data_IF_856356487165
#
_entry.id   IF_856356487165
#
_cell.length_a   1.000
_cell.length_b   1.000
_cell.length_c   1.000
_cell.angle_alpha   90.00
_cell.angle_beta   90.00
_cell.angle_gamma   90.00
#
_symmetry.space_group_name_H-M   'P 1'
#
loop_
_entity.id
_entity.type
_entity.pdbx_description
1 polymer ?
#
# COMPACT_ATOMS: atom_id res chain seq x y z
N UNK A 1 -23.37 11.10 -76.52
CA UNK A 1 -22.90 12.18 -76.45
C UNK A 1 -22.70 12.95 -74.58
N UNK A 2 -21.78 13.41 -74.58
CA UNK A 2 -21.24 13.66 -73.02
C UNK A 2 -21.79 13.15 -71.74
N UNK A 3 -21.06 12.62 -70.97
CA UNK A 3 -19.58 13.02 -70.58
C UNK A 3 -18.94 11.83 -69.82
N UNK A 4 -17.56 11.93 -70.10
CA UNK A 4 -16.15 11.65 -70.03
C UNK A 4 -16.05 12.56 -69.17
N UNK A 5 -15.70 12.69 -67.86
CA UNK A 5 -14.54 13.01 -66.90
C UNK A 5 -15.06 13.15 -65.38
N UNK A 6 -14.53 12.58 -64.37
CA UNK A 6 -12.99 12.30 -63.86
C UNK A 6 -12.79 10.89 -63.46
N UNK A 7 -11.96 9.94 -63.83
CA UNK A 7 -11.02 9.25 -63.34
C UNK A 7 -9.89 10.01 -62.90
N UNK A 8 -9.34 9.96 -61.60
CA UNK A 8 -7.80 10.85 -61.12
C UNK A 8 -8.79 11.45 -59.83
N UNK A 9 -8.78 11.32 -58.82
CA UNK A 9 -7.94 11.58 -57.58
C UNK A 9 -9.02 11.26 -56.39
N UNK A 10 -7.51 10.56 -55.88
CA UNK A 10 -7.79 10.30 -54.07
C UNK A 10 -8.50 8.94 -53.82
N UNK A 11 -8.24 7.56 -54.06
CA UNK A 11 -7.42 7.44 -52.96
C UNK A 11 -6.88 7.62 -51.43
N UNK A 12 -7.51 6.78 -50.53
CA UNK A 12 -7.68 7.29 -49.28
C UNK A 12 -8.89 7.72 -47.76
N UNK A 13 -9.53 6.91 -47.89
CA UNK A 13 -10.15 7.51 -46.91
C UNK A 13 -10.13 6.35 -46.12
N UNK A 14 -9.16 5.97 -45.41
CA UNK A 14 -9.00 5.38 -44.20
C UNK A 14 -9.12 5.80 -42.73
N UNK A 15 -10.25 5.98 -42.54
CA UNK A 15 -11.01 6.41 -41.34
C UNK A 15 -9.60 6.01 -40.45
N UNK A 16 -8.79 7.35 -39.88
CA UNK A 16 -7.97 7.09 -38.92
C UNK A 16 -8.80 6.48 -38.04
N UNK A 17 -8.25 5.79 -37.06
CA UNK A 17 -8.65 5.68 -36.04
C UNK A 17 -7.72 5.86 -35.48
N UNK A 18 -8.05 7.60 -34.84
CA UNK A 18 -6.94 8.24 -33.89
C UNK A 18 -7.03 7.71 -33.00
N UNK A 19 -5.63 6.89 -32.46
CA UNK A 19 -4.83 6.35 -31.05
C UNK A 19 -5.58 7.79 -29.74
N UNK A 20 -6.32 6.98 -29.07
CA UNK A 20 -6.88 7.87 -28.26
C UNK A 20 -5.90 8.45 -27.46
N UNK A 21 -5.79 9.86 -27.17
CA UNK A 21 -5.07 10.72 -26.26
C UNK A 21 -4.36 10.33 -25.49
N UNK A 22 -3.17 10.73 -24.21
CA UNK A 22 -2.95 9.85 -23.25
C UNK A 22 -4.18 10.26 -22.10
N UNK A 23 -4.66 11.12 -22.45
CA UNK A 23 -5.66 11.32 -21.64
C UNK A 23 -6.95 11.03 -21.46
N UNK A 24 -7.51 11.05 -22.79
CA UNK A 24 -8.32 9.81 -22.91
C UNK A 24 -8.15 8.37 -22.51
N UNK A 25 -7.11 7.89 -22.78
CA UNK A 25 -6.55 6.55 -22.13
C UNK A 25 -6.65 6.39 -20.92
N UNK A 26 -5.95 7.52 -20.42
CA UNK A 26 -6.21 7.65 -18.49
C UNK A 26 -7.52 7.92 -18.01
N UNK A 27 -8.46 8.65 -19.11
CA UNK A 27 -9.74 8.58 -18.45
C UNK A 27 -10.40 6.72 -18.71
N UNK A 28 -10.56 6.73 -20.03
CA UNK A 28 -10.81 4.99 -20.13
C UNK A 28 -9.93 4.31 -19.34
N UNK A 29 -8.96 4.46 -18.29
CA UNK A 29 -8.58 3.59 -17.40
C UNK A 29 -9.24 3.58 -16.39
N UNK A 30 -9.46 4.78 -15.70
CA UNK A 30 -9.76 5.71 -14.55
C UNK A 30 -11.11 5.06 -14.36
N UNK A 31 -12.24 4.87 -15.61
CA UNK A 31 -13.14 4.47 -15.86
C UNK A 31 -13.13 2.69 -15.62
N UNK A 32 -12.50 2.22 -16.42
CA UNK A 32 -12.60 0.46 -16.11
C UNK A 32 -12.05 -0.01 -14.60
N UNK A 33 -10.98 1.36 -13.95
CA UNK A 33 -11.20 0.83 -12.37
C UNK A 33 -11.88 1.13 -11.58
N UNK A 34 -13.09 2.25 -12.04
CA UNK A 34 -14.15 2.82 -11.37
C UNK A 34 -15.42 1.70 -11.71
N UNK A 35 -15.32 0.94 -13.00
CA UNK A 35 -16.47 0.09 -13.05
C UNK A 35 -16.26 -1.23 -12.21
N UNK A 36 -15.28 -1.83 -11.75
CA UNK A 36 -15.08 -2.90 -11.37
C UNK A 36 -15.79 -2.91 -9.90
N UNK A 37 -16.74 -3.81 -9.66
CA UNK A 37 -17.61 -3.92 -8.28
C UNK A 37 -18.78 -3.31 -8.30
N UNK A 38 -19.94 -3.67 -8.67
CA UNK A 38 -21.36 -3.72 -8.04
C UNK A 38 -21.40 -4.04 -6.81
N UNK A 39 -21.49 -3.31 -5.99
CA UNK A 39 -21.36 -3.64 -4.38
C UNK A 39 -22.98 -2.50 -4.27
N UNK A 40 -23.70 -3.55 -3.25
CA UNK A 40 -25.07 -3.76 -2.77
C UNK A 40 -24.67 -3.67 -1.41
N UNK A 41 -25.13 -3.01 -0.28
CA UNK A 41 -24.87 -3.04 0.68
C UNK A 41 -25.84 -2.12 1.59
N UNK A 42 -26.06 -2.02 2.74
CA UNK A 42 -26.94 -1.31 3.63
C UNK A 42 -26.06 -0.59 4.92
N UNK A 43 -26.05 0.13 5.36
CA UNK A 43 -25.62 0.78 6.22
C UNK A 43 -25.99 1.77 7.72
N UNK A 44 -25.03 0.74 8.63
CA UNK A 44 -25.65 0.92 9.89
C UNK A 44 -25.10 1.79 10.80
N UNK A 45 -25.87 3.26 10.98
CA UNK A 45 -24.39 4.17 11.44
C UNK A 45 -24.65 3.85 13.03
N UNK A 46 -24.01 3.79 13.51
CA UNK A 46 -23.80 4.39 15.02
C UNK A 46 -22.90 4.66 15.96
N UNK A 47 -23.42 5.33 17.16
CA UNK A 47 -22.46 5.80 18.28
C UNK A 47 -21.31 5.40 18.61
N UNK A 48 -19.84 5.92 18.34
CA UNK A 48 -18.67 5.61 19.12
C UNK A 48 -18.44 6.06 20.46
N UNK A 49 -18.82 4.70 21.20
CA UNK A 49 -18.62 5.37 22.92
C UNK A 49 -17.23 4.59 23.33
N UNK A 50 -16.41 5.54 23.75
CA UNK A 50 -14.78 4.88 23.89
C UNK A 50 -14.86 4.11 25.22
N UNK A 51 -15.98 4.10 25.97
CA UNK A 51 -16.41 3.74 27.34
C UNK A 51 -17.25 2.54 26.90
N UNK A 52 -18.13 2.55 26.05
CA UNK A 52 -18.82 0.64 26.16
C UNK A 52 -17.77 -0.17 25.87
N UNK A 53 -17.62 -1.32 26.99
CA UNK A 53 -16.72 -2.70 26.89
C UNK A 53 -17.97 -3.65 26.22
N UNK A 54 -18.88 -3.11 26.44
CA UNK A 54 -20.56 -4.18 25.66
C UNK A 54 -20.49 -3.90 24.11
N UNK A 55 -20.96 -5.06 23.53
CA UNK A 55 -21.68 -4.81 22.03
C UNK A 55 -23.39 -4.47 22.23
N UNK A 56 -23.29 -3.50 22.78
CA UNK A 56 -24.60 -2.14 21.97
C UNK A 56 -24.01 -1.32 21.37
N UNK A 57 -24.00 -1.54 20.08
CA UNK A 57 -23.56 -0.51 19.54
C UNK A 57 -25.14 0.63 18.83
N UNK A 58 -24.75 1.59 20.09
CA UNK A 58 -26.21 2.57 20.12
C UNK A 58 -26.38 3.39 18.67
N UNK A 59 -27.64 2.00 17.76
CA UNK A 59 -27.86 3.17 16.22
C UNK A 59 -28.43 4.40 16.61
N UNK A 60 -27.68 5.07 15.43
CA UNK A 60 -28.33 6.47 15.40
C UNK A 60 -28.89 6.63 14.12
N UNK A 61 -30.75 7.09 14.88
CA UNK A 61 -31.18 7.28 13.95
C UNK A 61 -31.71 9.12 13.19
N UNK A 62 -31.78 8.78 12.32
CA UNK A 62 -32.23 10.04 11.43
C UNK A 62 -30.62 10.43 10.87
N UNK A 63 -29.42 9.53 10.40
CA UNK A 63 -28.24 9.86 10.51
C UNK A 63 -28.51 9.94 8.70
N UNK A 64 -27.92 11.44 8.05
CA UNK A 64 -28.06 11.92 6.78
C UNK A 64 -26.59 11.11 5.56
N UNK A 65 -26.95 10.29 4.89
CA UNK A 65 -26.03 9.11 4.46
C UNK A 65 -26.02 9.88 3.02
N UNK A 66 -24.56 10.52 2.72
CA UNK A 66 -25.16 11.11 0.52
C UNK A 66 -23.74 10.14 0.38
N UNK A 67 -24.43 9.85 -0.68
CA UNK A 67 -23.54 8.93 -2.09
C UNK A 67 -23.05 9.95 -3.09
N UNK A 68 -22.06 10.11 -3.34
CA UNK A 68 -21.58 11.04 -4.48
C UNK A 68 -20.89 10.00 -5.59
N UNK A 69 -21.76 9.99 -6.48
CA UNK A 69 -20.99 8.50 -7.13
C UNK A 69 -19.95 9.71 -8.58
N UNK A 70 -18.95 8.54 -8.77
CA UNK A 70 -18.04 8.76 -9.56
C UNK A 70 -18.56 9.65 -11.06
N UNK A 71 -19.67 9.31 -11.66
CA UNK A 71 -20.28 9.67 -12.73
C UNK A 71 -21.59 9.67 -12.01
N UNK A 72 -22.59 11.18 -12.30
CA UNK A 72 -23.96 10.65 -11.75
C UNK A 72 -24.39 11.59 -11.22
N UNK A 73 -25.51 11.70 -10.70
CA UNK A 73 -26.37 12.44 -9.92
C UNK A 73 -25.97 12.16 -8.47
N UNK A 74 -26.14 12.77 -7.14
CA UNK A 74 -26.10 12.81 -5.88
C UNK A 74 -27.20 12.35 -5.20
N UNK A 75 -27.07 11.19 -4.53
CA UNK A 75 -28.21 10.36 -3.83
C UNK A 75 -27.90 10.37 -2.63
N UNK A 76 -29.21 10.46 -1.40
CA UNK A 76 -29.31 11.20 -0.14
C UNK A 76 -29.96 9.92 0.75
N UNK A 77 -29.78 9.28 1.25
CA UNK A 77 -30.59 8.36 2.37
C UNK A 77 -30.28 8.88 3.95
N UNK A 78 -31.43 7.95 4.41
CA UNK A 78 -31.60 8.48 6.03
C UNK A 78 -31.75 6.92 6.54
N UNK A 79 -30.89 7.25 7.74
CA UNK A 79 -31.01 5.84 9.12
C UNK A 79 -32.10 5.63 9.25
N UNK A 80 -32.75 4.47 9.35
CA UNK A 80 -33.96 4.28 10.04
C UNK A 80 -34.43 3.99 11.87
N UNK A 81 -35.07 3.59 12.08
CA UNK A 81 -35.27 3.37 13.72
C UNK A 81 -34.57 2.78 14.05
N UNK A 82 -33.56 1.81 13.56
CA UNK A 82 -32.71 0.90 13.72
C UNK A 82 -31.15 1.48 13.28
N UNK A 83 -31.15 2.81 12.90
CA UNK A 83 -29.95 3.08 12.46
C UNK A 83 -29.37 2.80 10.88
N UNK A 84 -29.87 1.99 10.18
CA UNK A 84 -29.79 1.55 8.77
C UNK A 84 -30.53 2.15 8.10
N UNK A 85 -29.73 2.08 6.90
CA UNK A 85 -30.07 2.65 5.67
C UNK A 85 -30.90 1.77 4.82
N UNK A 86 -31.46 2.36 3.35
CA UNK A 86 -31.57 1.67 2.69
C UNK A 86 -30.74 0.91 1.79
N UNK A 87 -30.37 -0.11 0.90
CA UNK A 87 -29.63 -0.88 0.60
C UNK A 87 -29.43 0.54 -0.76
N UNK A 88 -27.63 0.52 -0.59
CA UNK A 88 -27.00 1.21 -1.56
C UNK A 88 -25.72 0.52 -2.30
N UNK A 89 -25.92 0.62 -3.54
CA UNK A 89 -24.85 0.67 -4.42
C UNK A 89 -23.80 1.41 -5.14
N UNK A 90 -23.06 0.78 -4.08
CA UNK A 90 -21.55 1.82 -4.14
C UNK A 90 -20.61 1.45 -5.04
N UNK A 91 -20.00 1.85 -6.21
CA UNK A 91 -19.10 1.91 -6.70
C UNK A 91 -17.62 1.77 -6.52
N UNK A 92 -16.59 1.36 -7.14
CA UNK A 92 -15.16 1.49 -7.08
C UNK A 92 -14.60 2.62 -6.65
N UNK A 93 -15.04 3.96 -7.07
CA UNK A 93 -14.72 5.44 -6.75
C UNK A 93 -15.63 6.22 -6.39
N UNK A 94 -16.95 5.58 -5.71
CA UNK A 94 -17.66 7.04 -5.16
C UNK A 94 -17.38 7.49 -3.97
N UNK A 95 -17.71 8.14 -3.12
CA UNK A 95 -17.38 9.06 -1.97
C UNK A 95 -18.45 8.90 -1.48
N UNK A 96 -18.40 8.41 0.17
CA UNK A 96 -19.73 8.78 1.04
C UNK A 96 -19.56 9.87 2.04
N UNK A 97 -20.74 10.43 2.33
CA UNK A 97 -20.62 11.44 2.97
C UNK A 97 -21.41 11.08 4.55
N UNK A 98 -21.32 10.81 6.01
CA UNK A 98 -22.31 10.52 7.07
C UNK A 98 -22.06 11.28 7.57
N UNK A 99 -23.23 12.29 8.13
CA UNK A 99 -23.51 13.02 8.70
C UNK A 99 -24.75 13.10 9.86
N UNK A 100 -24.81 13.46 11.27
CA UNK A 100 -25.77 13.32 11.88
C UNK A 100 -25.80 15.11 13.20
N UNK A 101 -27.12 15.74 13.26
CA UNK A 101 -26.43 16.90 14.16
C UNK A 101 -26.41 15.86 15.46
N UNK A 102 -24.82 16.74 16.44
CA UNK A 102 -24.12 16.32 17.44
C UNK A 102 -23.28 15.20 17.31
N UNK A 103 -22.98 15.08 15.84
CA UNK A 103 -21.40 14.49 15.39
C UNK A 103 -20.76 14.59 14.31
N UNK A 104 -19.52 14.25 14.97
CA UNK A 104 -18.53 14.53 13.81
C UNK A 104 -19.21 14.07 12.33
N UNK A 105 -18.86 14.84 11.24
CA UNK A 105 -19.25 14.26 9.90
C UNK A 105 -18.09 12.90 9.50
N UNK A 106 -18.43 12.13 8.82
CA UNK A 106 -17.63 10.89 8.45
C UNK A 106 -17.42 11.25 6.57
N UNK A 107 -16.34 11.62 5.98
CA UNK A 107 -16.33 11.44 4.27
C UNK A 107 -15.28 9.85 4.14
N UNK A 108 -16.17 9.43 3.39
CA UNK A 108 -15.37 8.24 3.09
C UNK A 108 -14.97 7.97 1.71
N UNK A 109 -13.73 7.98 0.87
CA UNK A 109 -13.10 7.99 -0.58
C UNK A 109 -12.75 6.76 -0.63
N UNK A 110 -12.75 6.24 -2.12
CA UNK A 110 -12.36 5.01 -2.69
C UNK A 110 -10.87 4.73 -2.33
N UNK A 111 -11.42 3.20 -2.14
CA UNK A 111 -9.72 2.44 -2.08
C UNK A 111 -9.41 2.03 -1.23
N UNK A 112 -9.72 2.42 -0.10
CA UNK A 112 -9.69 1.60 1.36
C UNK A 112 -10.29 1.58 2.39
N UNK A 113 -11.52 1.68 2.22
CA UNK A 113 -12.69 1.87 3.41
C UNK A 113 -14.15 1.04 3.06
N UNK A 114 -14.39 1.08 1.83
CA UNK A 114 -15.23 -0.17 1.42
C UNK A 114 -15.52 -1.20 2.07
N UNK A 115 -16.41 -2.15 2.27
CA UNK A 115 -16.34 -3.45 2.62
C UNK A 115 -15.91 -4.29 1.49
N UNK A 116 -15.55 -5.48 1.67
CA UNK A 116 -15.00 -5.72 0.32
C UNK A 116 -16.26 -6.70 0.02
N UNK A 117 -16.30 -7.56 -1.07
CA UNK A 117 -17.61 -8.24 -1.86
C UNK A 117 -18.09 -9.48 -0.61
N UNK A 118 -19.13 -9.39 -0.77
CA UNK A 118 -20.31 -10.18 0.24
C UNK A 118 -20.42 -9.42 1.91
N UNK A 119 -20.25 -8.08 2.02
CA UNK A 119 -20.91 -7.73 3.25
C UNK A 119 -22.25 -6.82 2.91
N UNK A 120 -22.86 -7.87 3.83
CA UNK A 120 -24.58 -7.02 3.38
C UNK A 120 -25.15 -5.89 4.38
N UNK A 121 -24.58 -5.56 5.25
CA UNK A 121 -24.52 -4.75 6.52
C UNK A 121 -23.40 -3.86 7.04
N UNK A 122 -23.13 -2.93 6.71
CA UNK A 122 -21.55 -2.09 6.77
C UNK A 122 -22.33 -1.32 8.12
N UNK A 123 -21.12 -1.58 8.97
CA UNK A 123 -21.54 -0.61 10.20
C UNK A 123 -20.67 0.77 9.87
N UNK A 124 -20.70 2.08 10.44
CA UNK A 124 -20.46 3.08 10.10
C UNK A 124 -20.36 4.13 11.86
N UNK A 125 -19.42 3.99 12.40
CA UNK A 125 -18.93 4.71 13.98
C UNK A 125 -19.00 6.42 13.68
N UNK A 126 -19.89 6.87 14.63
CA UNK A 126 -19.89 8.46 13.98
C UNK A 126 -19.40 8.73 15.99
N UNK A 127 -18.55 9.86 15.94
CA UNK A 127 -18.36 10.38 17.42
C UNK A 127 -19.25 11.58 17.95
N UNK A 128 -19.43 11.88 19.06
CA UNK A 128 -20.72 12.84 19.46
C UNK A 128 -19.00 14.22 19.70
N UNK A 129 -19.85 15.36 18.91
CA UNK A 129 -18.80 16.37 18.93
C UNK A 129 -19.15 17.34 20.42
N UNK A 130 -18.14 17.14 21.30
CA UNK A 130 -17.87 17.87 22.72
C UNK A 130 -18.23 19.02 22.20
N UNK A 131 -18.78 19.84 22.34
CA UNK A 131 -18.86 21.53 23.08
C UNK A 131 -19.83 21.39 23.93
N UNK A 132 -18.95 21.97 24.96
CA UNK A 132 -19.02 22.66 26.34
C UNK A 132 -18.47 23.90 26.19
N UNK A 133 -19.37 24.91 26.04
CA UNK A 133 -19.18 26.69 25.70
C UNK A 133 -18.64 27.19 27.25
N UNK A 134 -18.07 28.30 27.02
CA UNK A 134 -18.10 29.50 27.93
C UNK A 134 -17.00 29.89 29.60
N UNK A 135 -16.14 30.28 29.25
CA UNK A 135 -15.63 31.73 29.89
C UNK A 135 -14.34 32.33 29.65
N UNK A 136 -14.34 33.22 28.94
CA UNK A 136 -13.21 34.22 28.58
C UNK A 136 -12.85 34.69 30.02
N UNK A 137 -11.78 34.54 30.64
CA UNK A 137 -10.77 35.04 31.52
C UNK A 137 -10.04 35.19 31.31
N UNK A 138 -8.77 36.72 31.16
CA UNK A 138 -7.36 36.87 31.02
C UNK A 138 -7.19 36.50 32.40
N UNK A 139 -6.11 36.13 33.00
CA UNK A 139 -5.02 36.04 33.57
C UNK A 139 -3.72 35.73 33.63
N UNK A 140 -2.99 36.56 33.45
CA UNK A 140 -1.29 36.29 32.62
C UNK A 140 -0.73 35.83 34.38
N UNK A 141 -0.25 34.69 34.56
CA UNK A 141 1.27 34.67 35.15
C UNK A 141 2.40 33.45 34.62
N UNK A 142 3.36 33.85 34.53
CA UNK A 142 4.45 33.44 33.81
C UNK A 142 5.11 32.07 34.76
N UNK A 143 5.06 30.93 34.98
CA UNK A 143 6.32 30.16 35.60
C UNK A 143 5.90 29.02 34.90
N UNK A 144 7.00 28.46 34.26
CA UNK A 144 7.79 27.44 33.22
C UNK A 144 7.33 25.88 34.35
N UNK A 145 6.20 24.82 33.93
CA UNK A 145 6.42 23.32 34.13
C UNK A 145 5.59 23.02 32.79
N UNK A 146 6.41 22.82 31.92
CA UNK A 146 6.03 22.56 30.39
C UNK A 146 6.19 20.85 30.49
N UNK A 147 5.28 20.02 31.14
CA UNK A 147 5.19 18.93 31.02
C UNK A 147 4.01 19.04 29.64
N UNK A 148 4.73 17.98 28.65
CA UNK A 148 4.04 18.03 27.40
C UNK A 148 3.01 17.05 27.50
N UNK A 149 1.47 18.01 27.19
CA UNK A 149 0.96 17.71 26.44
C UNK A 149 1.02 17.72 25.19
N UNK A 150 1.17 16.44 24.73
CA UNK A 150 1.02 16.56 22.73
C UNK A 150 -0.52 16.38 22.90
N UNK A 151 -1.38 17.68 22.92
CA UNK A 151 -2.45 17.59 21.71
C UNK A 151 -1.86 16.04 20.90
N UNK A 152 -2.66 15.15 20.04
CA UNK A 152 -2.81 14.54 18.74
C UNK A 152 -2.84 15.08 17.80
N UNK A 153 -2.06 16.40 17.49
CA UNK A 153 -1.82 16.62 16.34
C UNK A 153 -2.16 15.82 15.37
N UNK A 154 -3.32 15.93 14.51
CA UNK A 154 -3.18 14.78 13.17
C UNK A 154 -1.97 14.78 12.25
N UNK A 155 -1.12 14.15 12.78
CA UNK A 155 0.22 13.97 12.03
C UNK A 155 -0.42 13.47 10.78
N UNK A 156 0.33 14.10 9.64
CA UNK A 156 0.20 13.31 7.79
C UNK A 156 0.52 11.94 8.21
N UNK A 157 -0.25 11.33 7.58
CA UNK A 157 0.17 9.94 7.23
C UNK A 157 0.96 9.66 5.75
N UNK A 158 1.96 10.52 6.11
CA UNK A 158 2.47 10.84 4.68
C UNK A 158 3.66 9.94 4.67
N UNK A 159 4.19 9.12 4.06
CA UNK A 159 6.13 8.70 4.20
C UNK A 159 7.17 9.49 4.58
N UNK A 160 6.98 10.79 4.44
CA UNK A 160 7.89 11.88 4.67
C UNK A 160 7.85 12.04 6.21
N UNK A 161 6.72 11.88 7.21
CA UNK A 161 7.14 11.35 8.66
C UNK A 161 7.08 10.32 9.11
N UNK A 162 6.64 9.10 8.27
CA UNK A 162 6.94 7.74 8.70
C UNK A 162 5.91 6.73 8.04
N UNK A 163 6.08 5.47 8.54
CA UNK A 163 5.23 4.83 7.71
C UNK A 163 4.05 4.13 8.28
N UNK A 164 2.87 4.21 7.68
CA UNK A 164 1.29 3.62 8.00
C UNK A 164 1.26 4.33 9.18
N UNK A 165 1.47 5.14 9.65
CA UNK A 165 1.54 6.17 11.42
C UNK A 165 2.57 6.08 12.06
N UNK A 166 3.28 4.78 11.70
CA UNK A 166 4.67 5.33 12.70
C UNK A 166 5.51 5.50 12.44
N UNK A 167 6.17 6.26 13.11
CA UNK A 167 7.07 7.57 12.63
C UNK A 167 8.52 7.26 13.06
N UNK A 168 9.23 8.10 11.96
CA UNK A 168 10.78 7.48 11.74
C UNK A 168 11.38 8.24 12.89
N UNK A 169 12.51 7.24 13.48
CA UNK A 169 13.14 7.39 14.64
C UNK A 169 12.65 7.13 15.76
N UNK A 170 11.11 5.86 15.73
CA UNK A 170 10.64 6.03 16.77
C UNK A 170 11.69 5.00 17.80
N UNK A 171 11.36 4.94 18.67
CA UNK A 171 12.28 4.01 19.84
C UNK A 171 11.70 2.27 19.86
N UNK A 172 12.20 1.18 19.42
CA UNK A 172 12.15 -0.24 18.99
C UNK A 172 10.37 -0.51 20.59
N UNK A 173 10.94 0.31 21.17
CA UNK A 173 9.64 -0.23 22.82
C UNK A 173 8.38 0.14 22.37
N UNK A 174 8.26 0.90 21.31
CA UNK A 174 7.07 1.38 21.35
C UNK A 174 6.16 0.41 20.06
N UNK A 175 4.88 0.34 20.73
CA UNK A 175 3.89 -0.22 20.06
C UNK A 175 3.58 0.27 18.68
N UNK A 176 3.43 -0.59 17.42
CA UNK A 176 3.05 -0.88 16.32
C UNK A 176 1.65 -0.67 15.91
N UNK A 177 1.01 -0.01 16.27
CA UNK A 177 -0.62 0.16 15.71
C UNK A 177 -0.61 -0.64 14.14
N UNK A 178 -0.07 -1.86 13.68
CA UNK A 178 -1.02 -2.48 12.22
C UNK A 178 -1.76 -3.56 12.42
N UNK A 179 -2.40 -3.85 11.36
CA UNK A 179 -3.98 -4.52 10.93
C UNK A 179 -3.10 -6.31 11.23
N UNK A 180 -1.36 -6.10 11.41
CA UNK A 180 -0.82 -7.80 10.97
C UNK A 180 -0.20 -8.18 12.51
N UNK A 181 -0.34 -9.73 12.03
CA UNK A 181 -0.18 -10.67 13.23
C UNK A 181 1.21 -10.54 13.70
N UNK A 182 1.61 -10.46 15.09
CA UNK A 182 3.20 -10.29 15.36
C UNK A 182 3.46 -11.16 15.31
N UNK A 183 4.98 -11.81 15.19
CA UNK A 183 5.44 -12.83 14.99
C UNK A 183 6.45 -12.93 16.03
N UNK A 184 6.88 -13.05 17.14
CA UNK A 184 7.98 -13.17 18.36
C UNK A 184 8.68 -14.59 17.52
N UNK A 185 9.84 -14.00 17.08
CA UNK A 185 11.16 -14.48 16.81
C UNK A 185 12.15 -14.68 17.79
N UNK A 186 12.25 -15.55 18.39
CA UNK A 186 12.96 -16.06 19.15
C UNK A 186 14.56 -16.16 18.70
N UNK A 187 15.04 -15.25 17.78
CA UNK A 187 16.29 -15.05 17.63
C UNK A 187 16.64 -13.82 18.29
N UNK A 188 18.03 -13.65 18.16
CA UNK A 188 18.66 -12.59 19.07
C UNK A 188 18.82 -11.25 18.50
N UNK A 189 18.04 -10.96 17.20
CA UNK A 189 17.68 -9.99 16.65
C UNK A 189 17.23 -8.57 17.42
N UNK A 190 17.50 -8.36 18.98
CA UNK A 190 16.98 -7.09 19.52
C UNK A 190 16.70 -6.32 18.73
N UNK A 191 16.72 -5.79 17.46
CA UNK A 191 16.50 -4.47 16.11
C UNK A 191 15.41 -4.47 15.63
N UNK A 192 14.76 -5.84 15.51
CA UNK A 192 14.06 -6.03 14.45
C UNK A 192 12.07 -6.42 15.39
N UNK A 193 11.46 -6.08 14.74
CA UNK A 193 9.71 -6.24 14.72
C UNK A 193 9.63 -6.99 13.70
N UNK A 194 8.78 -8.57 13.92
CA UNK A 194 8.50 -9.05 12.25
C UNK A 194 6.69 -9.34 12.45
N UNK A 195 6.01 -9.36 11.29
CA UNK A 195 4.75 -9.63 11.25
C UNK A 195 4.22 -10.34 10.38
N UNK A 196 3.17 -11.22 10.30
CA UNK A 196 2.62 -11.22 9.13
C UNK A 196 1.30 -11.10 8.86
N UNK A 197 1.02 -10.89 7.60
CA UNK A 197 -0.28 -11.13 7.27
C UNK A 197 -1.09 -10.98 5.98
N UNK A 198 -1.62 -10.12 5.49
CA UNK A 198 -2.24 -9.81 3.95
C UNK A 198 -1.97 -8.25 3.62
N UNK A 199 -1.66 -8.57 2.39
CA UNK A 199 -1.60 -6.65 1.70
C UNK A 199 -2.28 -6.43 0.26
N UNK A 200 -3.51 -6.76 0.58
CA UNK A 200 -4.73 -6.83 -0.64
C UNK A 200 -4.66 -8.80 -0.72
N UNK A 201 -4.18 -8.99 -2.14
CA UNK A 201 -4.33 -10.63 -2.43
C UNK A 201 -3.24 -10.80 -1.79
N UNK A 202 -1.80 -10.49 -1.62
CA UNK A 202 -0.71 -10.87 -1.63
C UNK A 202 -0.73 -10.95 0.04
N UNK A 203 0.00 -12.53 0.35
CA UNK A 203 0.44 -12.65 1.71
C UNK A 203 1.72 -12.47 1.82
N UNK A 204 2.35 -11.66 2.76
CA UNK A 204 3.39 -10.82 3.41
C UNK A 204 3.65 -11.22 4.13
N UNK A 205 5.02 -10.75 4.81
CA UNK A 205 6.08 -10.70 6.26
C UNK A 205 6.34 -9.64 5.93
N UNK A 206 6.23 -9.04 6.98
CA UNK A 206 6.77 -7.50 7.28
C UNK A 206 7.25 -7.33 8.40
N UNK A 207 8.95 -6.73 8.20
CA UNK A 207 9.96 -6.10 9.19
C UNK A 207 9.92 -5.33 9.29
N UNK A 208 10.06 -4.66 10.54
CA UNK A 208 10.10 -3.48 10.91
C UNK A 208 11.72 -3.46 11.45
N UNK A 209 12.72 -2.72 11.09
CA UNK A 209 14.24 -2.60 11.64
C UNK A 209 14.42 -1.30 12.02
N UNK A 210 15.41 -1.41 13.13
CA UNK A 210 15.41 -0.06 13.81
C UNK A 210 16.83 0.11 14.42
N UNK A 211 17.26 0.82 14.60
CA UNK A 211 18.87 1.44 14.47
C UNK A 211 18.86 2.50 15.71
N UNK A 212 20.58 2.60 16.15
CA UNK A 212 20.22 3.76 17.73
C UNK A 212 19.75 5.22 17.08
N UNK A 213 19.25 5.28 16.53
CA UNK A 213 18.49 6.65 16.16
C UNK A 213 16.90 6.32 15.85
N UNK A 214 16.70 5.01 15.92
CA UNK A 214 15.21 4.65 15.76
C UNK A 214 14.86 3.92 15.00
N UNK A 215 13.42 3.81 14.60
CA UNK A 215 13.18 3.31 12.99
C UNK A 215 13.41 3.55 12.05
N UNK A 216 13.63 2.84 11.02
CA UNK A 216 14.59 3.15 9.93
C UNK A 216 13.99 3.17 8.92
N UNK A 217 13.37 1.82 8.76
CA UNK A 217 13.07 0.91 7.38
C UNK A 217 12.19 -0.20 7.59
N UNK A 218 11.21 -0.45 6.86
CA UNK A 218 10.38 -1.69 6.94
C UNK A 218 10.59 -2.09 5.67
N UNK A 219 10.93 -3.75 5.72
CA UNK A 219 11.12 -4.57 4.41
C UNK A 219 9.36 -5.33 4.82
N UNK A 220 9.14 -5.98 3.35
CA UNK A 220 7.89 -6.33 3.10
C UNK A 220 8.27 -7.61 1.93
N UNK A 221 8.02 -8.88 2.56
CA UNK A 221 8.81 -9.91 1.90
C UNK A 221 7.44 -10.60 1.47
N UNK A 222 6.95 -10.52 0.31
CA UNK A 222 5.77 -11.34 -0.69
C UNK A 222 6.14 -12.72 -0.83
N UNK A 223 4.83 -13.32 -0.24
CA UNK A 223 5.16 -14.89 -0.64
C UNK A 223 4.47 -15.58 -1.89
N UNK A 224 5.48 -15.28 -3.13
CA UNK A 224 5.81 -15.71 -4.32
C UNK A 224 6.02 -17.09 -4.32
N UNK A 225 5.23 -17.99 -5.71
CA UNK A 225 5.41 -19.07 -5.81
C UNK A 225 6.87 -19.47 -6.31
N UNK A 226 8.00 -20.49 -6.18
CA UNK A 226 9.29 -20.34 -6.27
C UNK A 226 9.73 -21.37 -7.64
N UNK A 227 8.62 -21.72 -8.55
CA UNK A 227 8.79 -22.62 -9.72
C UNK A 227 8.10 -21.78 -10.87
N UNK A 228 7.98 -20.92 -10.83
CA UNK A 228 6.72 -19.78 -11.82
C UNK A 228 7.67 -19.01 -11.79
N UNK A 229 8.99 -18.64 -13.15
CA UNK A 229 9.54 -17.42 -13.44
C UNK A 229 8.81 -16.20 -13.88
N UNK A 230 7.64 -16.76 -14.71
CA UNK A 230 6.55 -15.39 -15.80
C UNK A 230 5.75 -14.88 -14.82
N UNK A 231 5.21 -15.75 -13.19
CA UNK A 231 3.96 -15.52 -12.24
C UNK A 231 4.87 -14.59 -11.49
N UNK A 232 6.29 -14.74 -11.18
CA UNK A 232 6.78 -13.79 -10.32
C UNK A 232 7.09 -12.35 -10.86
N UNK A 233 7.12 -12.61 -12.19
CA UNK A 233 7.83 -11.30 -13.02
C UNK A 233 6.24 -10.11 -13.34
N UNK A 234 5.12 -11.08 -13.37
CA UNK A 234 4.02 -10.67 -13.43
C UNK A 234 3.93 -9.87 -11.99
N UNK A 235 3.85 -10.43 -11.10
CA UNK A 235 3.94 -10.19 -9.70
C UNK A 235 4.50 -9.09 -9.84
N UNK A 236 5.96 -8.92 -9.75
CA UNK A 236 6.62 -7.37 -9.77
C UNK A 236 5.74 -6.45 -10.64
N UNK A 237 5.51 -7.01 -11.82
CA UNK A 237 4.67 -5.68 -12.31
C UNK A 237 3.74 -5.06 -11.70
N UNK A 238 2.82 -6.05 -11.31
CA UNK A 238 1.21 -5.45 -10.87
C UNK A 238 2.12 -4.98 -9.54
N UNK A 239 2.38 -5.11 -8.76
CA UNK A 239 3.19 -4.15 -7.88
C UNK A 239 3.61 -2.92 -7.63
N UNK A 240 4.72 -2.68 -8.54
CA UNK A 240 5.30 -1.54 -9.21
C UNK A 240 4.49 -0.84 -9.77
N UNK A 241 3.50 -1.22 -10.61
CA UNK A 241 2.23 -0.27 -11.12
C UNK A 241 1.32 0.15 -10.09
N UNK A 242 1.24 -0.72 -9.14
CA UNK A 242 0.47 -0.31 -7.85
C UNK A 242 1.35 0.60 -6.72
N UNK A 243 2.37 1.10 -6.84
CA UNK A 243 3.32 1.78 -5.87
C UNK A 243 3.70 3.40 -7.25
N UNK A 244 3.67 3.22 -8.58
CA UNK A 244 3.72 4.30 -9.45
C UNK A 244 2.64 4.86 -9.33
N UNK A 245 1.38 4.44 -9.00
CA UNK A 245 -0.26 5.17 -8.83
C UNK A 245 0.10 5.91 -7.87
N UNK A 246 1.09 5.74 -6.44
CA UNK A 246 0.53 6.74 -5.75
C UNK A 246 1.65 7.06 -5.56
N UNK A 247 3.66 6.95 -6.39
CA UNK A 247 4.45 7.57 -6.06
C UNK A 247 4.66 8.51 -7.14
N UNK A 248 4.43 7.87 -8.02
CA UNK A 248 4.61 8.22 -9.90
C UNK A 248 5.67 7.07 -10.44
N UNK A 249 6.19 7.87 -11.32
CA UNK A 249 6.99 7.04 -12.20
C UNK A 249 8.09 6.32 -11.76
N UNK A 250 8.53 5.71 -11.40
CA UNK A 250 10.19 5.40 -10.41
C UNK A 250 11.66 5.82 -11.50
N UNK A 251 12.22 6.26 -10.23
CA UNK A 251 13.25 7.58 -10.77
C UNK A 251 14.76 6.49 -11.26
N UNK A 252 14.74 4.97 -11.18
CA UNK A 252 15.40 4.22 -11.18
C UNK A 252 15.22 2.67 -11.45
N UNK A 253 15.19 2.66 -12.92
CA UNK A 253 14.27 0.95 -13.29
C UNK A 253 15.86 -0.05 -13.93
N UNK A 254 15.73 -1.14 -13.57
CA UNK A 254 17.05 -2.14 -13.89
C UNK A 254 16.49 -3.61 -14.10
N UNK A 255 16.28 -4.06 -14.99
CA UNK A 255 15.29 -4.99 -15.41
C UNK A 255 16.76 -6.35 -16.35
N UNK A 256 16.82 -7.17 -15.64
CA UNK A 256 17.95 -8.18 -16.47
C UNK A 256 17.21 -9.27 -16.58
N UNK A 257 16.73 -9.75 -17.70
CA UNK A 257 16.43 -11.50 -17.57
C UNK A 257 17.41 -12.24 -18.14
N UNK A 258 17.52 -13.31 -17.53
CA UNK A 258 18.10 -14.26 -18.41
C UNK A 258 17.60 -15.87 -18.22
N UNK A 259 17.60 -16.40 -19.15
CA UNK A 259 16.81 -17.72 -20.09
C UNK A 259 18.15 -19.14 -19.77
N UNK A 260 17.33 -19.86 -19.29
CA UNK A 260 18.02 -21.22 -19.18
C UNK A 260 19.63 -21.62 -20.25
N UNK A 261 20.70 -21.66 -19.12
CA UNK A 261 22.25 -21.83 -19.83
C UNK A 261 22.49 -22.68 -20.76
N UNK A 262 22.72 -22.68 -21.61
CA UNK A 262 22.94 -23.32 -23.07
C UNK A 262 24.74 -23.83 -22.97
N UNK A 263 24.83 -24.64 -22.20
CA UNK A 263 26.60 -25.22 -21.12
C UNK A 263 25.70 -26.93 -21.82
N UNK A 264 26.57 -27.28 -22.70
CA UNK A 264 26.31 -28.49 -23.20
C UNK A 264 26.73 -29.75 -22.46
N UNK A 265 26.10 -31.19 -22.19
CA UNK A 265 26.56 -32.22 -22.00
C UNK A 265 26.96 -32.14 -20.24
N UNK A 266 26.15 -32.41 -19.15
CA UNK A 266 26.38 -32.91 -18.18
C UNK A 266 24.57 -32.78 -17.18
N UNK A 267 24.65 -33.93 -17.00
CA UNK A 267 23.49 -34.59 -15.83
C UNK A 267 23.22 -33.77 -14.80
N UNK A 268 24.39 -33.18 -14.00
CA UNK A 268 24.49 -32.58 -13.22
C UNK A 268 24.60 -31.08 -13.25
N UNK A 269 24.20 -30.53 -14.44
CA UNK A 269 24.25 -29.07 -14.86
C UNK A 269 22.84 -28.86 -14.22
N UNK A 270 22.30 -28.23 -13.30
CA UNK A 270 21.57 -27.97 -13.28
C UNK A 270 21.25 -26.51 -13.78
N UNK A 271 19.79 -26.41 -14.56
CA UNK A 271 20.14 -25.14 -15.37
C UNK A 271 18.54 -23.83 -14.39
N UNK A 272 18.97 -22.71 -14.94
CA UNK A 272 18.18 -21.74 -13.61
C UNK A 272 17.92 -21.03 -15.06
N UNK A 273 16.80 -20.52 -15.19
CA UNK A 273 15.67 -19.01 -15.41
C UNK A 273 16.11 -18.17 -14.69
N UNK A 274 16.53 -16.92 -14.83
CA UNK A 274 16.74 -15.86 -14.02
C UNK A 274 16.14 -14.70 -14.30
N UNK A 275 15.61 -13.96 -13.51
CA UNK A 275 14.97 -12.64 -13.70
C UNK A 275 14.92 -11.63 -12.35
N UNK A 276 16.10 -10.76 -12.90
CA UNK A 276 16.37 -9.21 -11.70
C UNK A 276 15.65 -8.44 -11.85
N UNK A 277 15.29 -7.77 -11.70
CA UNK A 277 13.86 -6.31 -11.56
C UNK A 277 14.26 -5.40 -9.86
N UNK A 278 14.28 -4.33 -10.21
CA UNK A 278 14.56 -3.15 -9.36
C UNK A 278 14.09 -2.25 -10.05
N UNK A 279 13.05 -1.60 -8.90
CA UNK A 279 12.52 -0.09 -9.44
C UNK A 279 12.62 0.97 -7.72
N UNK A 280 13.04 2.25 -8.14
CA UNK A 280 13.11 2.96 -7.14
C UNK A 280 12.20 3.88 -7.40
N UNK A 281 11.81 5.10 -5.80
CA UNK A 281 11.79 5.62 -5.87
C UNK A 281 12.03 6.79 -4.93
N UNK A 282 12.06 8.13 -5.08
CA UNK A 282 12.87 9.06 -4.01
C UNK A 282 11.62 9.88 -3.59
N UNK A 283 11.23 9.82 -2.33
CA UNK A 283 10.04 10.46 -2.03
C UNK A 283 10.60 11.23 -0.26
N UNK A 284 11.56 12.31 -0.99
CA UNK A 284 12.48 12.81 0.26
C UNK A 284 11.27 13.32 1.53
N UNK A 285 11.85 12.68 2.50
CA UNK A 285 13.41 12.30 2.63
C UNK A 285 13.67 10.38 2.70
N UNK A 286 12.34 9.90 2.56
CA UNK A 286 11.86 8.29 2.44
C UNK A 286 12.60 7.75 0.90
N UNK A 287 12.93 6.66 1.05
CA UNK A 287 13.61 6.21 -0.66
C UNK A 287 12.77 4.51 -0.25
N UNK A 288 11.58 4.16 -1.61
CA UNK A 288 11.09 3.15 -1.95
C UNK A 288 11.77 2.28 -3.05
N UNK A 289 11.92 1.09 -2.73
CA UNK A 289 12.80 0.12 -3.13
C UNK A 289 11.74 -1.19 -3.67
N UNK A 290 11.57 -1.85 -4.66
CA UNK A 290 10.87 -2.83 -5.31
C UNK A 290 12.07 -3.90 -5.71
N UNK A 291 12.19 -4.88 -5.01
CA UNK A 291 12.94 -5.60 -6.02
C UNK A 291 12.42 -7.00 -6.00
N UNK A 292 12.93 -8.25 -7.29
CA UNK A 292 12.65 -9.36 -7.59
C UNK A 292 14.02 -10.20 -7.68
N UNK A 293 14.26 -10.79 -7.60
CA UNK A 293 15.46 -11.99 -7.62
C UNK A 293 14.73 -13.27 -8.08
N UNK A 294 14.03 -13.83 -8.60
CA UNK A 294 13.37 -14.79 -8.98
C UNK A 294 14.79 -16.22 -9.61
N UNK A 295 15.20 -17.07 -9.25
CA UNK A 295 15.54 -18.30 -9.98
C UNK A 295 14.99 -19.47 -9.75
N UNK A 296 14.51 -20.09 -11.03
CA UNK A 296 13.79 -20.97 -11.46
C UNK A 296 14.80 -22.23 -11.89
N UNK A 297 14.99 -23.24 -11.20
CA UNK A 297 15.51 -24.45 -11.53
C UNK A 297 14.52 -25.32 -12.95
N UNK A 298 14.83 -24.97 -13.99
CA UNK A 298 14.37 -25.66 -15.44
C UNK A 298 15.30 -27.09 -16.03
N UNK A 299 15.12 -27.81 -16.51
CA UNK A 299 13.77 -28.37 -15.92
C UNK A 299 13.43 -28.59 -14.32
N UNK A 300 12.61 -28.52 -13.07
CA UNK A 300 12.03 -28.84 -12.04
C UNK A 300 12.63 -30.01 -11.85
N UNK A 301 13.60 -30.48 -10.98
CA UNK A 301 14.33 -31.45 -10.43
C UNK A 301 14.59 -31.70 -9.01
N UNK A 302 13.66 -32.60 -8.60
CA UNK A 302 13.96 -33.18 -7.38
C UNK A 302 14.95 -33.68 -6.50
N UNK A 303 16.47 -33.19 -7.12
CA UNK A 303 18.00 -33.49 -6.94
C UNK A 303 18.06 -32.85 -5.54
N UNK A 304 18.50 -33.31 -4.59
CA UNK A 304 18.42 -32.31 -3.23
C UNK A 304 19.53 -31.66 -3.03
N UNK A 305 20.32 -31.49 -3.72
CA UNK A 305 22.01 -30.72 -3.73
C UNK A 305 21.47 -29.51 -4.14
N UNK A 306 20.31 -29.02 -4.17
CA UNK A 306 19.79 -27.38 -3.86
C UNK A 306 18.77 -27.50 -3.76
N UNK A 307 17.93 -27.97 -1.70
CA UNK A 307 16.87 -27.49 -1.62
C UNK A 307 16.78 -26.09 -0.91
N UNK A 308 15.44 -25.37 -1.46
CA UNK A 308 15.42 -24.00 -0.87
C UNK A 308 14.77 -22.93 -1.65
N UNK A 309 14.17 -21.65 -1.55
CA UNK A 309 13.38 -20.63 -1.91
C UNK A 309 14.47 -19.53 -2.82
N UNK A 310 14.92 -20.01 -4.11
CA UNK A 310 15.55 -19.07 -4.14
C UNK A 310 15.31 -18.18 -4.99
N UNK A 311 14.05 -17.68 -4.87
CA UNK A 311 12.91 -16.63 -5.47
C UNK A 311 12.74 -15.75 -4.18
N UNK A 312 13.20 -14.21 -4.56
CA UNK A 312 12.60 -12.93 -2.83
C UNK A 312 11.78 -11.64 -4.32
N UNK A 313 10.96 -11.85 -3.88
CA UNK A 313 10.00 -10.51 -3.94
C UNK A 313 9.95 -9.57 -2.72
N UNK A 314 11.10 -8.66 -2.42
CA UNK A 314 10.74 -7.56 -1.24
C UNK A 314 10.63 -5.93 -1.84
N UNK A 315 9.48 -5.36 -0.89
CA UNK A 315 9.52 -4.07 -0.74
C UNK A 315 9.93 -3.56 0.17
N UNK A 316 10.82 -2.38 0.00
CA UNK A 316 11.42 -1.58 1.29
C UNK A 316 11.71 0.02 1.11
N UNK A 317 10.88 0.51 2.26
CA UNK A 317 10.73 1.57 2.64
C UNK A 317 11.54 1.89 3.72
N UNK A 318 12.32 3.14 3.26
CA UNK A 318 13.67 3.17 4.73
C UNK A 318 13.94 4.98 4.40
N UNK A 319 14.11 5.89 5.71
CA UNK A 319 14.95 7.23 5.45
C UNK A 319 15.95 7.09 5.78
N UNK A 320 16.95 7.23 5.54
CA UNK A 320 18.50 7.19 5.89
C UNK A 320 18.63 7.94 6.29
N UNK A 321 17.99 9.40 6.47
CA UNK A 321 18.29 10.40 7.49
C UNK A 321 18.51 9.40 8.75
N UNK A 322 17.95 7.85 8.88
CA UNK A 322 17.74 7.61 10.65
C UNK A 322 18.06 6.26 10.59
N UNK A 323 19.02 6.00 9.42
CA UNK A 323 19.95 5.08 9.35
C UNK A 323 21.31 5.01 9.91
N UNK A 324 21.47 5.57 11.61
CA UNK A 324 22.88 6.01 11.91
C UNK A 324 22.81 4.86 12.96
N UNK A 325 24.07 4.06 12.94
CA UNK A 325 24.84 3.08 13.77
C UNK A 325 25.62 3.86 14.69
N UNK A 326 25.74 4.00 15.76
CA UNK A 326 26.68 4.42 16.75
C UNK A 326 27.94 3.44 17.32
N UNK A 327 27.68 2.24 16.62
CA UNK A 327 28.34 0.79 16.67
C UNK A 327 29.31 1.73 16.05
N UNK A 328 30.91 1.09 16.82
CA UNK A 328 32.18 1.69 16.00
C UNK A 328 32.39 0.27 14.73
N UNK A 329 32.69 1.05 13.42
CA UNK A 329 32.77 -0.31 12.66
C UNK A 329 34.56 -1.14 12.86
N UNK A 330 34.01 -2.52 12.93
CA UNK A 330 34.99 -3.34 13.38
C UNK A 330 36.51 -2.47 12.86
N UNK A 331 37.58 -2.76 13.49
CA UNK A 331 38.96 -2.21 13.08
C UNK A 331 38.93 -2.76 11.55
N UNK A 332 39.22 -2.52 10.81
CA UNK A 332 39.55 -2.92 9.76
C UNK A 332 41.13 -4.40 9.56
N UNK A 333 40.42 -5.47 9.76
CA UNK A 333 41.67 -6.88 10.14
C UNK A 333 42.84 -6.54 8.57
N UNK A 334 43.77 -6.22 9.06
CA UNK A 334 45.00 -6.08 8.41
C UNK A 334 44.98 -7.53 7.52
N UNK A 335 44.77 -7.48 6.70
CA UNK A 335 44.59 -9.54 6.13
C UNK A 335 46.07 -9.01 5.53
N UNK A 336 46.77 -10.31 5.42
CA UNK A 336 48.03 -10.06 5.49
C UNK A 336 47.88 -10.03 3.23
N UNK A 337 49.03 -9.35 3.27
CA UNK A 337 48.96 -9.70 1.78
C UNK A 337 48.97 -11.23 0.89
N UNK A 338 49.04 -11.05 0.18
CA UNK A 338 49.04 -12.88 -0.68
C UNK A 338 50.92 -13.17 -0.52
N UNK A 339 51.28 -11.93 -0.96
CA UNK A 339 52.66 -12.20 -0.90
C UNK A 339 53.21 -12.13 0.57
N UNK A 340 52.65 -12.51 1.58
CA UNK A 340 53.22 -12.52 2.11
C UNK A 340 52.50 -14.11 2.98
N UNK A 341 52.47 -14.86 2.37
CA UNK A 341 51.49 -16.30 2.37
C UNK A 341 52.41 -17.17 1.52
N UNK A 342 53.05 -16.49 0.81
CA UNK A 342 54.18 -17.91 -0.06
C UNK A 342 55.62 -17.66 0.66
#
# INVERSE_FOLDING_TARGET
MKHLLLLHFFLLSVASAQEPTPEQVAIMQQEMACADGDYSTKILVVEDDPLSTGSSDNPLVGAKIVLKPYSGEMKEFTSDSNGQSDEISLMGCDTLIVSKNGYSTLTLNSGSMFPPEDVPLWTIKLQADGTSSVNSTLSNDDSSSQSDITTQQNIPVNIETGYKGFLWGTSIESNISNNFTPLQLSSSDSLNKTFSGKLGIDSVLVRYAFADSGFWKVEIDFIIPQNKIEEQISNFRRLEKNISSVYGVPKMLNQKESGVSSAFSDHLNQKFSRAFYRSSWDVNPAIIELYLNGNVLLPNSDLSLFSGNFSVLKLVYYNPDYMHSSQKLPEKEVIPSIFDIY
#
